data_IF_033253889333
#
_entry.id   IF_033253889333
#
_cell.length_a   1.000
_cell.length_b   1.000
_cell.length_c   1.000
_cell.angle_alpha   90.00
_cell.angle_beta   90.00
_cell.angle_gamma   90.00
#
_symmetry.space_group_name_H-M   'P 1'
#
loop_
_entity.id
_entity.type
_entity.pdbx_description
1 polymer ?
#
# COMPACT_ATOMS: atom_id res chain seq x y z
N UNK A 1 5.86 15.19 -26.89
CA UNK A 1 4.60 14.59 -27.71
C UNK A 1 3.49 14.89 -26.72
N UNK A 2 2.99 16.47 -26.90
CA UNK A 2 1.80 16.93 -25.83
C UNK A 2 0.66 15.88 -26.05
N UNK A 3 0.12 15.69 -25.37
CA UNK A 3 -1.02 14.59 -24.94
C UNK A 3 -2.51 14.98 -24.61
N UNK A 4 -2.93 15.51 -25.97
CA UNK A 4 -4.44 16.13 -25.68
C UNK A 4 -4.68 16.96 -24.54
N UNK A 5 -4.54 18.26 -23.85
CA UNK A 5 -4.76 18.92 -22.92
C UNK A 5 -4.73 18.57 -21.55
N UNK A 6 -4.05 17.60 -21.44
CA UNK A 6 -3.62 16.95 -20.03
C UNK A 6 -2.04 17.16 -19.67
N UNK A 7 -1.70 18.18 -18.33
CA UNK A 7 -0.66 18.30 -18.04
C UNK A 7 -0.43 17.43 -16.55
N UNK A 8 0.55 16.49 -17.08
CA UNK A 8 1.31 15.66 -15.95
C UNK A 8 2.03 16.36 -14.52
N UNK A 9 1.58 15.84 -13.94
CA UNK A 9 2.12 16.27 -12.02
C UNK A 9 2.45 15.53 -11.76
N UNK A 10 3.80 15.16 -11.06
CA UNK A 10 4.55 14.84 -10.20
C UNK A 10 4.11 14.71 -8.54
N UNK A 11 2.76 13.99 -8.40
CA UNK A 11 2.52 13.79 -7.12
C UNK A 11 2.54 12.55 -6.17
N UNK A 12 3.18 11.80 -4.97
CA UNK A 12 3.80 10.71 -4.15
C UNK A 12 2.10 10.16 -4.01
N UNK A 13 1.78 9.06 -4.05
CA UNK A 13 0.79 8.70 -3.81
C UNK A 13 0.22 8.99 -2.67
N UNK A 14 1.05 9.06 -1.96
CA UNK A 14 0.49 9.51 -0.12
C UNK A 14 -0.12 10.38 0.17
N UNK A 15 0.35 11.83 -1.08
CA UNK A 15 0.11 13.02 -1.18
C UNK A 15 -1.46 13.06 -1.88
N UNK A 16 -1.30 12.04 -2.57
CA UNK A 16 -2.57 12.24 -4.00
C UNK A 16 -4.03 12.54 -3.28
N UNK A 17 -4.21 12.28 -2.22
CA UNK A 17 -5.47 12.62 -1.55
C UNK A 17 -5.64 14.12 -1.62
N UNK A 18 -4.55 14.78 -0.69
CA UNK A 18 -4.69 16.30 -0.29
C UNK A 18 -4.46 16.92 -1.63
N UNK A 19 -3.54 16.61 -2.69
CA UNK A 19 -3.89 17.33 -4.10
C UNK A 19 -4.68 17.44 -4.64
N UNK A 20 -5.80 16.45 -4.19
CA UNK A 20 -7.18 16.06 -5.04
C UNK A 20 -8.11 17.25 -4.46
N UNK A 21 -7.85 17.47 -3.46
CA UNK A 21 -8.63 18.25 -2.34
C UNK A 21 -8.28 20.06 -3.04
N UNK A 22 -7.27 20.21 -2.78
CA UNK A 22 -6.19 21.19 -3.22
C UNK A 22 -6.61 21.62 -4.47
N UNK A 23 -7.17 20.92 -5.45
CA UNK A 23 -7.18 20.78 -6.87
C UNK A 23 -5.71 21.38 -7.55
N UNK A 24 -5.18 20.67 -7.02
CA UNK A 24 -3.65 20.78 -7.83
C UNK A 24 -3.23 19.87 -8.94
N UNK A 25 -4.27 18.78 -8.42
CA UNK A 25 -4.40 17.78 -9.91
C UNK A 25 -5.89 17.61 -9.70
N UNK A 26 -6.42 17.37 -10.86
CA UNK A 26 -7.84 16.41 -11.35
C UNK A 26 -8.41 15.55 -11.39
N UNK A 27 -7.17 15.02 -11.34
CA UNK A 27 -7.53 13.33 -11.56
C UNK A 27 -6.18 12.88 -11.16
N UNK A 28 -6.01 10.93 -10.57
CA UNK A 28 -5.09 10.60 -10.44
C UNK A 28 -4.97 9.36 -9.53
N UNK A 29 -4.12 8.59 -9.40
CA UNK A 29 -4.43 7.13 -8.79
C UNK A 29 -4.38 7.24 -7.19
N UNK A 30 -5.44 6.94 -6.40
CA UNK A 30 -5.38 7.17 -5.16
C UNK A 30 -5.77 5.24 -4.63
N UNK A 31 -5.06 5.35 -3.30
CA UNK A 31 -5.58 3.70 -2.50
C UNK A 31 -6.72 4.21 -2.43
N UNK A 32 -7.37 2.31 -2.17
CA UNK A 32 -9.16 1.96 -2.26
C UNK A 32 -9.33 2.56 -1.01
N UNK A 33 -8.48 2.56 0.30
CA UNK A 33 -9.03 3.01 1.50
C UNK A 33 -9.28 4.86 1.78
N UNK A 34 -7.93 5.32 1.24
CA UNK A 34 -7.80 6.85 1.12
C UNK A 34 -9.32 7.33 0.07
N UNK A 35 -9.64 6.69 -1.02
CA UNK A 35 -10.61 7.43 -1.91
C UNK A 35 -11.66 7.57 -0.80
N UNK A 36 -11.95 6.16 -0.02
CA UNK A 36 -13.19 6.41 0.39
C UNK A 36 -14.05 7.73 1.37
N UNK A 37 -12.47 8.54 1.80
CA UNK A 37 -12.49 9.91 2.00
C UNK A 37 -12.52 11.11 1.70
N UNK A 38 -12.72 10.69 0.17
CA UNK A 38 -12.65 11.54 -0.98
C UNK A 38 -14.34 11.67 -1.70
N UNK A 39 -14.97 10.62 -1.28
CA UNK A 39 -16.03 10.70 -1.76
C UNK A 39 -17.21 11.97 -2.10
N UNK A 40 -16.89 13.00 -1.36
CA UNK A 40 -17.46 14.09 -0.87
C UNK A 40 -16.83 14.92 -2.66
N UNK A 41 -15.83 14.37 -2.95
CA UNK A 41 -14.85 15.81 -3.86
C UNK A 41 -14.34 14.82 -5.24
N UNK A 42 -14.83 13.61 -4.74
CA UNK A 42 -14.32 12.71 -6.29
C UNK A 42 -15.22 11.82 -6.68
N UNK A 43 -15.01 11.34 -7.83
CA UNK A 43 -15.91 10.00 -8.02
C UNK A 43 -14.42 8.96 -8.64
N UNK A 44 -15.04 7.56 -8.87
CA UNK A 44 -14.04 6.90 -9.18
C UNK A 44 -14.18 7.11 -11.07
N UNK A 45 -13.27 6.74 -11.43
CA UNK A 45 -13.20 6.76 -12.94
C UNK A 45 -13.17 5.33 -13.50
N UNK A 46 -14.73 5.46 -14.35
CA UNK A 46 -14.70 4.31 -14.71
C UNK A 46 -13.95 3.13 -15.41
N UNK A 47 -13.70 1.94 -15.29
CA UNK A 47 -12.84 1.36 -16.01
C UNK A 47 -11.36 1.42 -15.60
N UNK A 48 -10.74 2.24 -14.59
CA UNK A 48 -9.44 2.42 -14.42
C UNK A 48 -9.68 1.80 -12.62
N UNK A 49 -9.12 0.85 -12.39
CA UNK A 49 -8.46 0.12 -11.06
C UNK A 49 -7.42 -0.21 -10.73
N UNK A 50 -6.72 -0.94 -9.96
CA UNK A 50 -5.93 -1.82 -9.71
C UNK A 50 -5.96 -2.45 -8.67
N UNK A 51 -6.15 -4.20 -9.55
CA UNK A 51 -6.84 -5.23 -8.58
C UNK A 51 -6.27 -6.30 -8.74
N UNK A 52 -6.20 -7.32 -8.20
CA UNK A 52 -5.79 -8.79 -8.16
C UNK A 52 -6.74 -9.99 -7.90
N UNK A 53 -6.95 -11.00 -8.99
CA UNK A 53 -8.18 -11.83 -8.87
C UNK A 53 -7.80 -12.76 -7.93
N UNK A 54 -6.41 -13.00 -7.80
CA UNK A 54 -6.11 -14.49 -6.82
C UNK A 54 -4.84 -13.97 -5.48
N UNK A 55 -3.53 -13.27 -6.02
CA UNK A 55 -2.92 -12.88 -5.79
C UNK A 55 -1.83 -11.82 -5.93
N UNK A 56 -2.37 -10.66 -5.71
CA UNK A 56 -1.35 -9.43 -5.92
C UNK A 56 0.20 -9.75 -5.86
N UNK A 57 0.43 -10.57 -4.96
CA UNK A 57 1.77 -10.59 -5.13
C UNK A 57 2.94 -9.59 -4.95
N UNK A 58 2.91 -8.25 -4.27
CA UNK A 58 3.23 -7.08 -4.24
C UNK A 58 2.48 -7.05 -2.91
N UNK A 59 1.56 -7.50 -2.21
CA UNK A 59 1.22 -7.34 -0.89
C UNK A 59 1.33 -8.69 0.12
N UNK A 60 2.50 -8.47 0.82
CA UNK A 60 2.60 -9.85 1.79
C UNK A 60 2.62 -9.57 3.37
N UNK A 61 2.37 -10.59 4.03
CA UNK A 61 2.43 -10.53 5.35
C UNK A 61 3.72 -11.88 5.34
N UNK A 62 4.55 -11.17 5.92
CA UNK A 62 5.73 -12.05 6.76
C UNK A 62 5.02 -12.01 8.19
N UNK A 63 5.46 -13.55 8.85
CA UNK A 63 5.43 -13.35 10.45
C UNK A 63 5.90 -14.97 11.05
N UNK A 64 6.28 -14.71 12.31
CA UNK A 64 7.12 -15.61 12.70
C UNK A 64 5.98 -16.55 13.47
N UNK A 65 4.53 -16.29 13.57
CA UNK A 65 3.54 -17.08 14.17
C UNK A 65 2.37 -17.01 13.16
N UNK A 66 1.66 -18.83 13.16
CA UNK A 66 0.82 -19.03 12.75
C UNK A 66 -0.07 -17.64 12.31
N UNK A 67 -0.88 -17.35 11.87
CA UNK A 67 -2.14 -16.53 11.61
C UNK A 67 -2.96 -16.06 12.48
N UNK A 68 -3.29 -17.23 13.17
CA UNK A 68 -4.10 -17.46 14.00
C UNK A 68 -3.87 -17.22 15.37
N UNK A 69 -2.45 -16.98 15.25
CA UNK A 69 -1.87 -16.37 17.08
C UNK A 69 -1.86 -14.91 17.08
N UNK A 70 -1.69 -14.31 15.82
CA UNK A 70 -1.73 -12.93 15.36
C UNK A 70 -2.49 -11.62 16.48
N UNK A 71 -4.08 -12.31 16.62
CA UNK A 71 -4.58 -11.31 17.64
C UNK A 71 -4.18 -10.80 18.65
N UNK A 72 -4.21 -9.57 19.09
CA UNK A 72 -3.41 -8.82 20.14
C UNK A 72 -1.75 -8.82 20.03
N UNK A 73 -1.49 -9.15 18.93
CA UNK A 73 0.53 -9.55 18.86
C UNK A 73 0.88 -7.81 18.25
N UNK A 74 1.89 -7.72 18.16
CA UNK A 74 2.75 -6.43 17.78
C UNK A 74 2.91 -6.24 15.67
N UNK A 75 2.44 -6.33 15.34
CA UNK A 75 2.42 -6.13 14.06
C UNK A 75 3.42 -5.22 13.48
N UNK A 76 4.62 -4.90 12.41
CA UNK A 76 4.73 -3.37 12.05
C UNK A 76 4.32 -3.67 10.41
N UNK A 77 4.32 -2.11 10.01
CA UNK A 77 4.28 -1.97 8.89
C UNK A 77 5.22 -1.25 7.97
N UNK A 78 5.50 -2.50 7.05
CA UNK A 78 7.18 -1.78 6.55
C UNK A 78 6.79 -0.54 5.25
N UNK A 79 5.57 -0.56 5.00
CA UNK A 79 5.61 0.49 3.71
C UNK A 79 4.22 1.44 4.35
N UNK A 80 3.94 2.48 4.10
CA UNK A 80 2.68 3.37 4.64
C UNK A 80 1.49 3.42 3.64
N UNK A 81 1.40 1.86 3.02
CA UNK A 81 0.13 1.60 2.13
C UNK A 81 -1.23 1.08 3.00
N UNK A 82 -1.34 1.95 3.25
CA UNK A 82 -3.18 2.48 3.93
C UNK A 82 -3.77 0.91 3.67
N UNK A 83 -4.24 0.55 2.24
CA UNK A 83 -4.79 -0.38 2.00
C UNK A 83 -4.31 -1.87 1.98
N UNK A 84 -2.87 -2.61 1.71
CA UNK A 84 -2.61 -3.39 2.57
C UNK A 84 -2.86 -3.68 3.97
N UNK A 85 -2.38 -2.43 4.75
CA UNK A 85 -2.94 -2.22 6.05
C UNK A 85 -4.46 -2.72 6.70
N UNK A 86 -5.44 -1.93 5.78
CA UNK A 86 -6.65 -2.16 6.19
C UNK A 86 -7.24 -3.43 5.65
N UNK A 87 -6.74 -4.12 4.80
CA UNK A 87 -7.03 -5.34 4.33
C UNK A 87 -6.63 -6.63 5.25
N UNK A 88 -5.38 -6.07 6.14
CA UNK A 88 -4.54 -7.47 6.73
C UNK A 88 -5.86 -7.30 8.10
N UNK A 89 -6.45 -5.97 8.63
CA UNK A 89 -7.43 -5.97 9.76
C UNK A 89 -8.39 -6.22 9.10
N UNK A 90 -8.88 -6.66 8.33
CA UNK A 90 -10.22 -7.05 7.69
C UNK A 90 -9.70 -8.87 7.61
N UNK A 91 -8.74 -9.24 7.08
CA UNK A 91 -8.76 -10.47 6.97
C UNK A 91 -8.60 -11.14 8.16
N UNK A 92 -8.12 -10.51 9.33
CA UNK A 92 -7.63 -11.18 10.81
C UNK A 92 -8.91 -10.99 11.78
N UNK A 93 -9.79 -9.97 11.15
CA UNK A 93 -11.12 -10.10 12.01
C UNK A 93 -11.98 -10.88 11.44
N UNK A 94 -11.98 -11.10 10.03
CA UNK A 94 -12.89 -11.58 9.96
C UNK A 94 -12.78 -13.25 9.21
N UNK A 95 -11.54 -13.42 9.47
CA UNK A 95 -11.16 -15.36 9.34
C UNK A 95 -10.57 -15.81 10.70
N UNK A 96 -10.36 -15.01 11.51
CA UNK A 96 -9.32 -15.26 12.91
C UNK A 96 -10.03 -15.04 14.17
N UNK A 97 -11.26 -14.08 13.89
CA UNK A 97 -11.85 -13.62 14.75
C UNK A 97 -10.65 -12.59 15.58
N UNK A 98 -9.79 -12.26 15.30
CA UNK A 98 -8.88 -11.41 15.42
C UNK A 98 -8.57 -9.90 15.48
N UNK A 99 -7.97 -9.09 16.20
CA UNK A 99 -7.54 -7.17 16.47
C UNK A 99 -6.57 -6.95 15.99
N UNK A 100 -6.03 -5.67 16.15
CA UNK A 100 -4.72 -5.17 16.09
C UNK A 100 -5.57 -3.76 16.29
N UNK A 101 -4.64 -3.18 17.11
CA UNK A 101 -4.90 -1.58 17.78
C UNK A 101 -4.52 -0.62 16.76
N UNK A 102 -2.97 -0.97 16.35
CA UNK A 102 -2.28 -0.52 16.15
C UNK A 102 -0.54 -1.11 14.85
N UNK A 103 -0.22 -0.41 14.19
CA UNK A 103 0.99 -0.68 13.87
C UNK A 103 2.04 -0.14 14.17
N UNK A 104 3.01 -0.88 14.67
CA UNK A 104 4.50 -0.71 14.85
C UNK A 104 5.43 0.09 13.89
N UNK A 105 6.55 0.61 13.84
CA UNK A 105 7.63 0.86 13.08
C UNK A 105 8.29 -0.54 12.51
N UNK A 106 8.62 -0.70 11.91
CA UNK A 106 9.56 -1.69 11.45
C UNK A 106 11.23 -1.79 12.48
N UNK A 107 11.41 -0.92 12.85
CA UNK A 107 12.61 -0.65 13.73
C UNK A 107 12.09 -1.37 15.28
N UNK A 108 10.85 -1.36 15.60
CA UNK A 108 10.68 -1.79 16.76
C UNK A 108 10.52 -3.18 16.74
N UNK A 109 10.27 -4.41 17.94
CA UNK A 109 10.08 -5.78 18.01
C UNK A 109 8.33 -5.70 17.84
N UNK A 110 8.52 -6.93 16.65
CA UNK A 110 7.38 -7.07 16.18
C UNK A 110 7.75 -8.83 16.01
N UNK A 111 6.33 -9.51 15.59
CA UNK A 111 6.06 -10.94 15.84
C UNK A 111 5.99 -11.23 13.97
N UNK A 112 4.97 -9.89 13.55
CA UNK A 112 4.55 -10.16 12.21
C UNK A 112 5.13 -8.59 11.65
N UNK A 113 5.05 -8.46 10.05
CA UNK A 113 5.20 -7.56 9.47
C UNK A 113 4.45 -7.47 8.26
N UNK A 114 3.61 -6.33 8.01
CA UNK A 114 3.10 -6.66 6.57
C UNK A 114 3.53 -5.41 5.46
N UNK A 115 3.94 -5.87 3.89
CA UNK A 115 4.95 -4.81 3.19
C UNK A 115 3.87 -5.32 2.03
N UNK A 116 4.00 -3.98 1.47
CA UNK A 116 3.16 -3.85 0.03
C UNK A 116 4.04 -3.38 -0.95
N UNK A 117 4.10 -3.21 -2.52
CA UNK A 117 4.88 -2.77 -3.45
C UNK A 117 6.11 -2.96 -4.20
N UNK A 118 6.87 -2.22 -4.06
CA UNK A 118 8.38 -2.77 -5.15
C UNK A 118 9.73 -3.18 -3.45
N UNK A 119 9.07 -3.13 -2.33
CA UNK A 119 9.46 -3.23 -1.26
C UNK A 119 9.49 -4.55 -1.22
N UNK A 120 8.24 -5.19 -1.55
CA UNK A 120 7.54 -6.61 -0.99
C UNK A 120 8.14 -7.29 -2.30
N UNK A 121 7.85 -7.05 -3.43
CA UNK A 121 8.83 -7.23 -4.77
C UNK A 121 10.06 -7.98 -4.65
N UNK A 122 10.81 -6.75 -4.18
CA UNK A 122 12.35 -7.28 -3.84
C UNK A 122 12.44 -8.44 -3.06
N UNK A 123 11.86 -8.04 -1.69
CA UNK A 123 11.78 -8.96 -0.79
C UNK A 123 11.97 -10.16 -0.89
N UNK A 124 10.49 -10.96 -1.75
CA UNK A 124 9.86 -11.89 -2.34
C UNK A 124 11.16 -12.58 -3.28
N UNK A 125 11.68 -11.68 -4.30
CA UNK A 125 12.97 -12.19 -5.04
C UNK A 125 14.28 -13.00 -4.30
N UNK A 126 14.31 -13.00 -2.80
CA UNK A 126 15.44 -13.23 -2.08
C UNK A 126 16.75 -11.82 -2.69
N UNK A 127 16.39 -11.34 -1.99
CA UNK A 127 17.62 -9.75 -1.78
C UNK A 127 18.46 -10.03 -3.19
N UNK A 128 18.72 -10.40 -4.36
CA UNK A 128 19.42 -9.82 -5.15
C UNK A 128 19.41 -8.60 -5.61
N UNK A 129 20.78 -7.66 -4.25
CA UNK A 129 21.56 -6.59 -4.48
C UNK A 129 21.25 -6.30 -6.72
N UNK A 130 20.66 -5.79 -7.26
CA UNK A 130 21.07 -5.38 -8.39
C UNK A 130 21.49 -3.65 -8.09
N UNK A 131 22.77 -3.73 -7.23
CA UNK A 131 23.69 -2.41 -7.53
C UNK A 131 24.35 -2.85 -8.54
N UNK A 132 23.72 -2.07 -9.51
CA UNK A 132 24.40 -1.88 -10.56
C UNK A 132 24.44 -0.29 -10.96
N UNK A 133 25.95 0.21 -10.99
CA UNK A 133 26.62 1.50 -10.71
C UNK A 133 25.56 1.71 -11.86
N UNK A 134 25.18 3.28 -11.77
CA UNK A 134 24.58 4.27 -12.67
C UNK A 134 25.58 4.87 -13.25
N UNK A 135 25.91 4.63 -14.72
CA UNK A 135 26.98 4.91 -15.40
C UNK A 135 26.94 6.62 -15.74
N UNK A 136 27.41 7.80 -15.50
CA UNK A 136 27.03 8.66 -16.28
C UNK A 136 27.18 9.17 -17.74
N UNK A 137 26.13 9.43 -18.00
CA UNK A 137 26.26 9.78 -19.88
C UNK A 137 27.21 11.12 -19.88
#
# INVERSE_FOLDING_TARGET
MVRRGIVLQDVSLKDMPQALRDGVVSAGPVSLVDSFALDDVCNPVAGFCLAASNRAGSNLLYSKKPLEELSGRTIAAATADSTTQELFRVLLAEKHDGNIDSFVAMAEEHDAFVISGDDALRRRRGGQRLSAPVRPR
#
